data_IF_432662012074
#
_entry.id   IF_432662012074
#
_cell.length_a   1.000
_cell.length_b   1.000
_cell.length_c   1.000
_cell.angle_alpha   90.00
_cell.angle_beta   90.00
_cell.angle_gamma   90.00
#
_symmetry.space_group_name_H-M   'P 1'
#
loop_
_entity.id
_entity.type
_entity.pdbx_description
1 polymer ?
#
# COMPACT_ATOMS: atom_id res chain seq x y z
N UNK A 1 55.67 35.05 -9.44
CA UNK A 1 55.86 34.08 -10.47
C UNK A 1 55.88 32.94 -9.75
N UNK A 2 54.61 31.87 -9.32
CA UNK A 2 53.84 31.61 -9.63
C UNK A 2 52.88 30.90 -8.54
N UNK A 3 52.06 31.34 -9.01
CA UNK A 3 50.08 31.01 -8.15
C UNK A 3 49.64 29.88 -8.74
N UNK A 4 50.19 28.57 -8.26
CA UNK A 4 50.07 27.30 -8.95
C UNK A 4 48.15 27.03 -8.77
N UNK A 5 47.51 26.79 -9.80
CA UNK A 5 46.16 27.18 -9.90
C UNK A 5 45.34 26.14 -8.95
N UNK A 6 44.46 26.32 -8.63
CA UNK A 6 43.55 25.41 -7.86
C UNK A 6 42.99 24.24 -9.31
N UNK A 7 43.59 22.96 -8.89
CA UNK A 7 43.10 21.85 -9.28
C UNK A 7 41.42 21.52 -8.66
N UNK A 8 40.75 22.63 -9.00
CA UNK A 8 39.70 22.11 -8.55
C UNK A 8 39.23 20.71 -9.20
N UNK A 9 38.92 19.80 -8.30
CA UNK A 9 38.95 18.00 -8.91
C UNK A 9 37.71 18.41 -9.39
N UNK A 10 37.25 18.41 -10.14
CA UNK A 10 35.72 18.28 -10.76
C UNK A 10 35.50 16.23 -10.70
N UNK A 11 35.04 16.52 -9.85
CA UNK A 11 34.24 15.03 -9.27
C UNK A 11 33.68 13.90 -10.20
N UNK A 12 34.23 12.96 -10.48
CA UNK A 12 33.70 12.39 -11.45
C UNK A 12 32.19 11.74 -11.07
N UNK A 13 31.31 12.52 -12.37
CA UNK A 13 29.76 11.91 -12.00
C UNK A 13 29.19 11.11 -12.34
N UNK A 14 30.24 10.41 -13.07
CA UNK A 14 29.80 8.51 -13.29
C UNK A 14 29.83 8.00 -11.85
N UNK A 15 30.77 8.27 -11.50
CA UNK A 15 31.16 7.41 -9.50
C UNK A 15 29.59 8.24 -8.57
N UNK A 16 29.48 9.17 -8.78
CA UNK A 16 28.08 9.70 -7.93
C UNK A 16 27.01 8.73 -8.51
N UNK A 17 27.39 8.89 -9.83
CA UNK A 17 25.82 8.49 -10.62
C UNK A 17 26.01 6.60 -10.48
N UNK A 18 26.89 6.27 -10.11
CA UNK A 18 27.30 4.65 -9.68
C UNK A 18 26.59 4.53 -8.55
N UNK A 19 27.35 5.30 -7.44
CA UNK A 19 27.01 5.36 -5.81
C UNK A 19 25.24 5.62 -5.97
N UNK A 20 24.99 6.52 -6.45
CA UNK A 20 23.13 6.50 -6.89
C UNK A 20 22.53 4.55 -7.19
N UNK A 21 23.15 4.60 -8.37
CA UNK A 21 22.59 3.52 -8.73
C UNK A 21 23.10 2.18 -8.19
N UNK A 22 24.19 2.00 -7.22
CA UNK A 22 24.24 1.04 -6.19
C UNK A 22 23.36 1.11 -4.91
N UNK A 23 23.35 2.46 -4.62
CA UNK A 23 22.04 2.73 -3.29
C UNK A 23 20.58 2.35 -3.75
N UNK A 24 20.41 2.42 -5.22
CA UNK A 24 19.00 2.31 -6.03
C UNK A 24 19.02 0.81 -6.27
N UNK A 25 19.95 -0.09 -6.53
CA UNK A 25 19.85 -2.09 -6.77
C UNK A 25 20.58 -2.86 -5.06
N UNK A 26 20.38 -1.85 -3.97
CA UNK A 26 20.89 -2.91 -2.47
C UNK A 26 21.81 -3.67 -2.82
N UNK A 27 22.95 -2.71 -3.59
CA UNK A 27 24.20 -3.37 -3.22
C UNK A 27 24.83 -2.33 -1.89
N UNK A 28 24.79 -2.51 -0.86
CA UNK A 28 25.28 -2.55 0.32
C UNK A 28 26.93 -2.13 -0.17
N UNK A 29 27.67 -0.69 -0.47
CA UNK A 29 29.25 -0.67 -0.88
C UNK A 29 29.10 0.76 0.38
N UNK A 30 29.70 0.24 1.15
CA UNK A 30 30.09 1.75 1.99
C UNK A 30 31.24 2.69 0.96
N UNK A 31 30.68 4.03 1.16
CA UNK A 31 30.82 4.68 0.46
C UNK A 31 32.35 5.29 1.07
N UNK A 32 33.56 5.15 0.81
CA UNK A 32 35.01 5.12 1.79
C UNK A 32 35.49 7.07 1.60
N UNK A 33 34.90 7.28 0.34
CA UNK A 33 35.19 8.41 -0.09
C UNK A 33 34.52 9.53 0.83
N UNK A 34 35.27 10.26 1.83
CA UNK A 34 34.44 11.14 2.23
C UNK A 34 34.12 12.32 1.73
N UNK A 35 34.68 13.08 1.06
CA UNK A 35 34.18 14.12 -0.44
C UNK A 35 32.71 13.76 -0.86
N UNK A 36 32.96 12.21 -1.38
CA UNK A 36 31.68 11.90 -2.03
C UNK A 36 30.22 11.90 -1.33
N UNK A 37 30.57 11.27 0.06
CA UNK A 37 29.89 10.98 1.04
C UNK A 37 29.28 12.53 1.50
N UNK A 38 30.05 13.41 1.81
CA UNK A 38 29.68 14.98 2.46
C UNK A 38 29.04 15.19 1.04
N UNK A 39 28.88 15.17 -0.37
CA UNK A 39 28.06 15.79 -1.34
C UNK A 39 27.06 14.76 -1.12
N UNK A 40 27.08 13.52 -1.09
CA UNK A 40 25.58 12.97 -0.77
C UNK A 40 25.10 13.03 0.58
N UNK A 41 25.42 13.61 1.64
CA UNK A 41 24.89 13.98 2.68
C UNK A 41 24.36 15.60 2.23
N UNK A 42 24.84 16.00 1.53
CA UNK A 42 24.34 17.47 1.02
C UNK A 42 23.33 17.44 0.30
N UNK A 43 23.19 16.56 -0.75
CA UNK A 43 21.96 16.04 -1.43
C UNK A 43 20.67 15.84 -0.63
N UNK A 44 21.18 14.85 0.30
CA UNK A 44 19.91 13.70 1.28
C UNK A 44 19.56 15.22 2.42
N UNK A 45 20.43 15.69 2.72
CA UNK A 45 20.11 16.51 3.88
C UNK A 45 19.21 17.38 3.26
N UNK A 46 19.09 17.88 1.91
CA UNK A 46 18.41 19.10 1.54
C UNK A 46 16.39 18.12 1.71
N UNK A 47 16.63 17.06 1.23
CA UNK A 47 15.01 15.87 1.19
C UNK A 47 15.26 15.83 2.69
N UNK A 48 15.77 15.38 3.54
CA UNK A 48 15.09 15.61 4.78
C UNK A 48 15.46 16.84 6.01
N UNK A 49 15.41 18.02 5.22
CA UNK A 49 15.40 19.10 6.09
C UNK A 49 14.07 19.29 5.47
N UNK A 50 13.46 19.42 4.04
CA UNK A 50 12.75 20.04 3.64
C UNK A 50 10.97 18.76 4.31
N UNK A 51 11.65 17.51 4.89
CA UNK A 51 10.50 16.43 5.10
C UNK A 51 10.53 16.67 6.37
N UNK A 52 11.63 17.41 7.12
CA UNK A 52 11.24 17.96 8.45
C UNK A 52 10.71 19.16 8.72
N UNK A 53 10.76 20.43 8.10
CA UNK A 53 10.29 21.62 7.82
C UNK A 53 9.08 21.83 7.36
N UNK A 54 8.44 20.25 6.81
CA UNK A 54 7.28 20.46 5.93
C UNK A 54 6.00 19.89 6.93
N UNK A 55 7.03 18.97 8.38
CA UNK A 55 6.23 18.54 9.85
C UNK A 55 5.66 19.46 10.77
N UNK A 56 6.14 21.03 10.32
CA UNK A 56 5.97 21.74 11.49
C UNK A 56 5.75 23.09 11.26
N UNK A 57 4.18 23.82 11.40
CA UNK A 57 3.50 24.98 11.34
C UNK A 57 3.35 25.21 10.14
N UNK A 58 2.01 26.15 9.59
CA UNK A 58 0.68 26.44 10.70
C UNK A 58 -0.70 26.64 9.79
N UNK A 59 -1.44 26.43 10.86
CA UNK A 59 -2.68 27.03 11.89
C UNK A 59 -3.68 28.06 11.29
N UNK A 60 -4.80 27.18 11.58
CA UNK A 60 -6.11 28.29 11.99
C UNK A 60 -6.71 27.44 12.58
N UNK A 61 -6.68 28.08 13.57
CA UNK A 61 -8.21 27.73 14.90
C UNK A 61 -9.74 26.91 14.59
N UNK A 62 -9.44 25.75 15.14
CA UNK A 62 -10.40 25.07 16.06
C UNK A 62 -10.19 23.82 16.39
N UNK A 63 -10.21 23.77 18.05
CA UNK A 63 -9.89 22.62 18.94
C UNK A 63 -9.96 21.41 18.36
N UNK A 64 -9.46 20.60 17.48
CA UNK A 64 -9.47 19.22 17.67
C UNK A 64 -8.27 19.10 18.71
N UNK A 65 -8.66 18.10 19.46
CA UNK A 65 -7.19 17.59 20.26
C UNK A 65 -7.19 16.29 19.09
N UNK A 66 -5.49 16.90 18.93
CA UNK A 66 -4.51 15.55 18.23
C UNK A 66 -4.87 13.82 19.00
N UNK A 67 -5.57 13.32 19.07
CA UNK A 67 -5.68 12.21 19.51
C UNK A 67 -3.30 11.62 19.44
N UNK A 68 -2.74 11.34 20.34
CA UNK A 68 -1.89 10.85 20.22
C UNK A 68 -1.60 9.63 19.92
N UNK A 69 -1.22 9.53 18.51
CA UNK A 69 -1.19 7.89 18.09
C UNK A 69 -0.47 6.99 19.11
N UNK A 70 -1.05 6.26 19.87
CA UNK A 70 -0.79 4.94 20.37
C UNK A 70 0.47 4.27 19.82
N UNK A 71 1.86 4.23 20.70
CA UNK A 71 2.40 3.13 19.86
C UNK A 71 2.04 1.71 20.02
N UNK A 72 2.30 1.20 19.08
CA UNK A 72 1.78 -0.20 18.83
C UNK A 72 1.80 -0.84 20.03
N UNK A 73 0.60 -1.55 20.92
CA UNK A 73 1.07 -2.24 21.97
C UNK A 73 1.05 -3.71 21.46
N UNK A 74 2.12 -4.23 22.01
CA UNK A 74 2.09 -6.08 22.49
C UNK A 74 0.85 -6.19 23.02
N UNK A 75 0.22 -7.75 22.73
CA UNK A 75 -1.22 -8.09 23.42
C UNK A 75 -0.53 -8.24 25.18
N UNK A 76 -1.37 -7.70 26.46
CA UNK A 76 -1.07 -8.02 27.44
C UNK A 76 -0.72 -9.18 27.85
N UNK A 77 0.39 -9.91 28.16
CA UNK A 77 0.96 -11.13 28.82
C UNK A 77 2.24 -11.53 28.36
N UNK A 78 3.05 -12.67 28.84
CA UNK A 78 4.17 -13.27 28.25
C UNK A 78 4.10 -13.53 27.23
N UNK A 79 5.30 -13.36 26.27
CA UNK A 79 5.15 -14.00 25.10
C UNK A 79 5.12 -15.11 24.54
N UNK A 80 3.74 -15.87 24.25
CA UNK A 80 3.23 -16.94 23.91
C UNK A 80 4.21 -17.73 22.83
N UNK A 81 4.34 -18.97 22.54
CA UNK A 81 4.64 -20.03 21.45
C UNK A 81 3.76 -19.84 20.49
N UNK A 82 4.19 -18.93 19.54
CA UNK A 82 3.43 -18.77 18.49
C UNK A 82 2.61 -20.26 17.55
N UNK A 83 3.55 -20.59 17.29
CA UNK A 83 3.02 -22.27 16.19
C UNK A 83 1.56 -22.96 16.91
N UNK A 84 1.61 -22.37 18.72
CA UNK A 84 0.99 -22.85 19.84
C UNK A 84 -0.62 -22.48 19.53
N UNK A 85 -0.66 -21.15 18.80
CA UNK A 85 -1.87 -20.22 19.02
C UNK A 85 -2.55 -20.42 17.71
N UNK A 86 -3.53 -20.35 17.99
CA UNK A 86 -4.83 -20.37 16.62
C UNK A 86 -4.65 -19.47 15.63
N UNK A 87 -4.26 -19.18 14.11
CA UNK A 87 -3.84 -18.23 13.46
C UNK A 87 -4.36 -16.73 13.55
N UNK A 88 -5.84 -16.54 13.89
CA UNK A 88 -6.26 -15.24 14.68
C UNK A 88 -4.93 -14.28 15.95
N UNK A 89 -4.60 -15.56 16.76
CA UNK A 89 -4.11 -15.09 17.61
C UNK A 89 -2.37 -14.67 17.00
N UNK A 90 -2.08 -15.82 16.20
CA UNK A 90 -0.95 -15.67 15.73
C UNK A 90 -0.51 -14.59 14.67
N UNK A 91 -2.01 -13.73 14.40
CA UNK A 91 -1.93 -12.99 13.42
C UNK A 91 -2.16 -11.46 14.67
N UNK A 92 -2.94 -11.05 15.41
CA UNK A 92 -2.65 -10.57 16.65
C UNK A 92 -1.70 -9.78 17.43
N UNK A 93 -0.58 -11.20 17.51
CA UNK A 93 0.94 -10.96 17.52
C UNK A 93 1.85 -10.26 16.53
N UNK A 94 1.39 -10.50 15.55
CA UNK A 94 2.65 -10.35 14.40
C UNK A 94 1.68 -8.93 13.66
N UNK A 95 0.90 -8.53 13.05
CA UNK A 95 0.12 -7.70 13.02
C UNK A 95 -0.11 -6.60 14.09
N UNK A 96 -0.31 -6.90 15.29
CA UNK A 96 -0.64 -5.75 15.91
C UNK A 96 -2.20 -4.97 16.04
N UNK A 97 -1.72 -3.82 16.36
CA UNK A 97 -2.82 -2.78 15.96
C UNK A 97 -3.09 -3.11 14.62
N UNK A 98 -2.63 -3.87 13.64
CA UNK A 98 -3.04 -3.51 12.07
C UNK A 98 -3.81 -4.74 11.86
N UNK A 99 -3.98 -6.06 12.74
CA UNK A 99 -4.64 -7.10 12.79
C UNK A 99 -6.24 -6.48 12.42
N UNK A 100 -7.04 -7.12 11.24
CA UNK A 100 -8.17 -6.42 11.02
C UNK A 100 -9.27 -8.00 11.00
N UNK A 101 -9.49 -8.38 12.33
CA UNK A 101 -10.51 -9.67 11.87
C UNK A 101 -11.76 -9.32 11.01
N UNK A 102 -12.12 -10.84 10.71
CA UNK A 102 -12.71 -10.89 10.13
C UNK A 102 -14.51 -9.98 10.22
N UNK A 103 -15.26 -9.89 11.78
CA UNK A 103 -15.73 -9.21 11.88
C UNK A 103 -16.02 -7.77 12.00
N UNK A 104 -14.49 -7.30 12.33
CA UNK A 104 -14.21 -5.97 11.72
C UNK A 104 -14.67 -5.62 10.43
N UNK A 105 -14.59 -6.71 9.39
CA UNK A 105 -14.77 -6.18 8.07
C UNK A 105 -16.28 -6.31 8.33
N UNK A 106 -17.13 -7.04 8.41
CA UNK A 106 -19.00 -6.92 8.73
C UNK A 106 -19.07 -5.65 9.15
N UNK A 107 -18.57 -5.33 10.22
CA UNK A 107 -18.85 -4.26 10.79
C UNK A 107 -18.60 -3.03 10.10
N UNK A 108 -17.48 -2.58 9.10
CA UNK A 108 -17.16 -2.10 8.39
C UNK A 108 -18.31 -1.82 6.89
N UNK A 109 -18.94 -2.79 6.29
CA UNK A 109 -19.24 -2.99 4.99
C UNK A 109 -20.98 -3.25 5.65
N UNK A 110 -21.11 -3.51 7.19
CA UNK A 110 -22.39 -3.81 7.23
C UNK A 110 -23.28 -4.94 7.13
N UNK A 111 -22.14 -6.13 6.62
CA UNK A 111 -22.35 -7.23 6.58
C UNK A 111 -22.89 -7.96 7.67
N UNK A 112 -24.00 -8.84 7.36
CA UNK A 112 -24.40 -9.77 8.40
C UNK A 112 -24.27 -11.69 7.92
N UNK A 113 -22.86 -12.01 7.67
CA UNK A 113 -22.38 -13.32 7.14
C UNK A 113 -23.45 -14.42 7.98
N UNK A 114 -24.17 -15.57 6.82
CA UNK A 114 -23.94 -16.61 7.82
C UNK A 114 -23.21 -17.38 7.95
N UNK A 115 -23.62 -17.90 9.23
CA UNK A 115 -22.38 -18.70 10.06
C UNK A 115 -21.69 -19.37 9.53
N UNK A 116 -22.63 -20.35 8.35
CA UNK A 116 -21.52 -21.07 7.51
C UNK A 116 -20.71 -20.29 7.00
N UNK A 117 -20.84 -18.98 5.80
CA UNK A 117 -20.12 -18.64 5.34
C UNK A 117 -18.74 -17.78 6.06
N UNK A 118 -19.51 -17.09 7.40
CA UNK A 118 -18.29 -17.07 8.37
C UNK A 118 -17.16 -17.67 8.66
N UNK A 119 -17.61 -18.96 8.86
CA UNK A 119 -16.56 -19.87 9.41
C UNK A 119 -15.90 -20.59 7.81
N UNK A 120 -16.45 -20.41 6.66
CA UNK A 120 -15.42 -20.65 5.28
C UNK A 120 -14.27 -19.74 5.10
N UNK A 121 -15.07 -17.95 5.66
CA UNK A 121 -14.13 -17.27 5.18
C UNK A 121 -12.90 -16.94 6.39
N UNK A 122 -13.06 -17.46 7.31
CA UNK A 122 -12.24 -18.08 8.50
C UNK A 122 -11.66 -19.34 7.87
N UNK A 123 -11.52 -19.99 7.83
CA UNK A 123 -11.08 -21.18 7.50
C UNK A 123 -10.13 -20.74 6.76
N UNK A 124 -10.62 -19.89 5.44
CA UNK A 124 -9.53 -19.37 4.01
C UNK A 124 -8.70 -18.54 4.77
N UNK A 125 -9.09 -17.66 5.58
CA UNK A 125 -8.11 -16.75 6.67
C UNK A 125 -7.06 -17.67 6.98
N UNK A 126 -7.55 -19.01 8.05
CA UNK A 126 -6.26 -19.75 8.73
C UNK A 126 -5.27 -20.20 8.03
N UNK A 127 -6.38 -20.89 6.98
CA UNK A 127 -4.92 -21.46 5.66
C UNK A 127 -4.31 -19.93 5.25
N UNK A 128 -4.67 -19.36 5.12
CA UNK A 128 -3.63 -17.87 4.52
C UNK A 128 -2.55 -17.89 5.62
N UNK A 129 -2.83 -17.33 6.84
CA UNK A 129 -1.89 -17.47 7.77
C UNK A 129 -0.58 -18.47 8.07
N UNK A 130 -1.59 -19.53 8.15
CA UNK A 130 -0.63 -20.91 7.99
C UNK A 130 0.54 -21.08 6.89
N UNK A 131 0.23 -20.86 5.50
CA UNK A 131 0.55 -20.68 4.33
C UNK A 131 1.76 -19.92 4.92
N UNK A 132 1.22 -18.80 4.74
CA UNK A 132 2.28 -17.11 4.93
C UNK A 132 3.18 -17.41 6.57
N UNK A 133 3.10 -18.45 7.35
CA UNK A 133 3.77 -18.38 8.62
C UNK A 133 5.37 -19.98 8.13
N UNK A 134 4.80 -20.86 6.96
CA UNK A 134 5.54 -21.70 6.45
C UNK A 134 6.45 -21.22 5.26
N UNK A 135 6.37 -20.31 4.81
CA UNK A 135 7.22 -19.40 3.65
C UNK A 135 8.63 -19.43 4.36
N UNK A 136 9.50 -19.66 3.43
CA UNK A 136 10.99 -19.62 3.52
C UNK A 136 11.68 -18.47 4.31
N UNK A 137 10.94 -17.37 4.01
CA UNK A 137 11.31 -15.93 4.72
C UNK A 137 10.79 -15.98 6.60
N UNK A 138 9.58 -16.88 6.51
CA UNK A 138 8.81 -16.78 7.80
C UNK A 138 9.46 -17.76 8.80
N UNK A 139 9.53 -19.20 8.23
CA UNK A 139 9.63 -19.99 8.85
C UNK A 139 10.89 -19.98 10.12
N UNK A 140 11.93 -19.78 9.56
CA UNK A 140 13.00 -19.94 10.80
C UNK A 140 12.94 -18.88 12.46
N UNK A 141 12.22 -17.61 11.66
CA UNK A 141 11.83 -16.76 13.01
C UNK A 141 10.25 -17.07 13.31
N UNK A 142 9.38 -18.19 12.82
CA UNK A 142 8.41 -18.75 13.29
C UNK A 142 8.78 -20.04 14.76
N UNK A 143 9.87 -21.06 14.13
CA UNK A 143 10.59 -21.70 14.98
C UNK A 143 11.27 -21.23 16.19
N UNK A 144 12.27 -20.24 15.81
CA UNK A 144 12.36 -19.49 16.92
C UNK A 144 11.93 -18.91 17.73
N UNK A 145 10.46 -18.51 17.61
CA UNK A 145 9.44 -18.07 18.38
C UNK A 145 10.01 -16.60 18.38
N UNK A 146 10.40 -16.11 17.56
CA UNK A 146 10.69 -14.41 16.92
C UNK A 146 9.99 -13.76 16.46
N UNK A 147 8.76 -13.24 17.60
CA UNK A 147 8.00 -12.41 16.90
C UNK A 147 8.59 -11.26 16.96
N UNK A 148 9.57 -10.42 17.61
CA UNK A 148 9.83 -8.90 17.05
C UNK A 148 10.75 -8.86 15.86
N UNK A 149 11.03 -10.35 15.36
CA UNK A 149 11.55 -10.54 13.38
C UNK A 149 10.20 -10.35 12.66
N UNK A 150 9.06 -11.36 13.36
CA UNK A 150 8.24 -11.44 12.59
C UNK A 150 7.14 -10.27 11.97
N UNK A 151 7.26 -9.18 13.46
CA UNK A 151 6.71 -8.07 13.50
C UNK A 151 7.66 -6.86 12.56
N UNK A 152 8.69 -6.87 12.40
CA UNK A 152 9.91 -5.83 11.81
C UNK A 152 9.03 -6.47 10.39
N UNK A 153 8.98 -7.61 10.07
CA UNK A 153 9.16 -8.39 8.41
C UNK A 153 7.46 -7.48 8.11
N UNK A 154 6.52 -8.29 8.60
CA UNK A 154 5.20 -7.21 8.30
C UNK A 154 4.98 -5.67 8.22
N UNK A 155 6.29 -5.04 9.23
CA UNK A 155 5.83 -3.90 9.43
C UNK A 155 5.25 -2.97 8.32
N UNK A 156 5.12 -3.46 7.01
CA UNK A 156 4.66 -2.26 5.95
C UNK A 156 3.79 -3.23 5.47
N UNK A 157 3.03 -4.32 5.91
CA UNK A 157 2.17 -4.91 5.47
C UNK A 157 0.10 -4.69 6.20
N UNK A 158 -0.35 -5.22 5.46
CA UNK A 158 -2.04 -5.06 6.32
C UNK A 158 -2.82 -6.34 5.81
N UNK A 159 -3.14 -7.13 6.45
CA UNK A 159 -3.90 -8.27 5.97
C UNK A 159 -5.45 -7.76 6.05
N UNK A 160 -5.86 -8.33 4.84
CA UNK A 160 -7.52 -7.78 4.14
C UNK A 160 -8.43 -9.14 3.72
N UNK A 161 -9.54 -8.89 4.07
CA UNK A 161 -10.54 -9.64 4.01
C UNK A 161 -11.27 -9.05 2.55
N UNK A 162 -11.42 -8.80 1.34
CA UNK A 162 -12.26 -7.91 0.27
C UNK A 162 -13.58 -9.25 0.19
N UNK A 163 -14.43 -8.49 0.74
CA UNK A 163 -15.83 -8.85 0.40
C UNK A 163 -16.37 -8.52 -1.05
N UNK A 164 -17.05 -9.29 -1.94
CA UNK A 164 -17.88 -8.75 -3.04
C UNK A 164 -18.68 -7.97 -2.85
N UNK A 165 -19.73 -7.74 -1.75
CA UNK A 165 -20.68 -6.71 -1.29
C UNK A 165 -20.33 -6.01 -0.30
N UNK A 166 -21.60 -5.27 -0.13
CA UNK A 166 -21.68 -4.30 1.29
C UNK A 166 -23.02 -3.97 1.02
N UNK A 167 -23.63 -3.67 2.49
CA UNK A 167 -24.81 -3.35 2.67
C UNK A 167 -25.24 -1.52 2.40
N UNK A 168 -25.94 -1.38 1.29
CA UNK A 168 -26.69 0.08 1.18
C UNK A 168 -27.76 0.38 1.40
N UNK A 169 -27.93 1.41 2.70
CA UNK A 169 -29.42 1.37 2.92
C UNK A 169 -30.53 0.25 3.09
N UNK A 170 -29.64 -0.97 3.86
CA UNK A 170 -30.41 -2.13 4.40
C UNK A 170 -30.04 -3.18 3.14
N UNK A 171 -29.81 -3.04 2.07
CA UNK A 171 -29.69 -4.25 1.17
C UNK A 171 -27.86 -4.20 0.96
N UNK A 172 -27.63 -5.39 0.73
CA UNK A 172 -27.22 -5.96 0.10
C UNK A 172 -26.36 -5.67 -1.55
N UNK A 173 -25.55 -5.25 -1.58
CA UNK A 173 -25.16 -4.59 -2.83
C UNK A 173 -23.69 -4.87 -3.98
N UNK A 174 -23.46 -5.49 -4.57
CA UNK A 174 -21.97 -5.94 -5.17
C UNK A 174 -21.46 -4.39 -4.38
N UNK A 175 -19.91 -4.51 -4.55
CA UNK A 175 -18.84 -3.47 -4.45
C UNK A 175 -18.62 -3.29 -5.52
N UNK A 176 -18.69 -1.76 -6.07
CA UNK A 176 -18.13 -1.06 -6.78
C UNK A 176 -17.65 0.11 -6.70
N UNK A 177 -17.26 1.33 -7.59
CA UNK A 177 -16.72 2.51 -7.26
C UNK A 177 -18.24 2.99 -6.96
N UNK A 178 -19.40 2.97 -7.92
CA UNK A 178 -20.05 3.92 -7.19
C UNK A 178 -20.70 3.11 -5.92
N UNK A 179 -21.15 2.11 -5.55
CA UNK A 179 -21.39 1.59 -4.29
C UNK A 179 -20.55 1.70 -2.80
N UNK A 180 -19.25 1.86 -3.33
CA UNK A 180 -18.56 2.10 -1.99
C UNK A 180 -18.43 3.87 -2.05
N UNK A 181 -18.93 4.76 -2.88
CA UNK A 181 -19.03 6.46 -3.08
C UNK A 181 -19.93 6.34 -2.47
N UNK A 182 -21.36 5.88 -2.35
CA UNK A 182 -22.80 6.13 -2.04
C UNK A 182 -22.12 5.35 -0.37
N UNK A 183 -22.13 4.51 -0.14
CA UNK A 183 -21.92 3.79 1.32
C UNK A 183 -20.76 4.95 1.67
N UNK A 184 -19.52 5.32 1.66
CA UNK A 184 -18.48 6.15 1.86
C UNK A 184 -18.15 7.37 1.34
N UNK A 185 -19.32 8.09 1.08
CA UNK A 185 -19.40 9.35 0.87
C UNK A 185 -18.10 10.20 1.14
N UNK A 186 -17.84 10.04 2.66
CA UNK A 186 -16.92 11.16 3.63
C UNK A 186 -15.50 10.56 2.78
N UNK A 187 -15.21 9.77 2.49
CA UNK A 187 -13.61 9.23 1.62
C UNK A 187 -13.76 9.71 0.13
N UNK A 188 -14.68 10.56 -0.16
CA UNK A 188 -14.86 11.14 -1.87
C UNK A 188 -14.77 12.53 -1.69
N UNK A 189 -14.69 13.44 -2.13
CA UNK A 189 -14.98 14.78 -2.86
C UNK A 189 -15.99 14.97 -3.55
N UNK A 190 -16.95 15.95 -2.66
CA UNK A 190 -18.50 16.45 -2.75
C UNK A 190 -18.51 15.74 -4.24
N UNK A 191 -20.21 15.33 -5.06
CA UNK A 191 -20.74 15.30 -5.94
C UNK A 191 -20.84 16.55 -6.58
N UNK A 192 -20.50 16.70 -7.80
CA UNK A 192 -20.19 17.68 -8.48
C UNK A 192 -22.11 18.29 -8.69
N UNK A 193 -22.46 19.40 -9.28
CA UNK A 193 -23.64 19.59 -10.21
C UNK A 193 -23.32 18.60 -11.49
N UNK A 194 -21.87 18.99 -12.26
CA UNK A 194 -22.01 17.84 -13.23
C UNK A 194 -20.94 16.70 -12.77
N UNK A 195 -21.58 15.36 -13.14
CA UNK A 195 -21.04 14.17 -13.41
C UNK A 195 -19.40 14.06 -13.31
N UNK A 196 -18.79 13.36 -12.70
CA UNK A 196 -17.17 13.34 -12.88
C UNK A 196 -17.12 12.38 -14.39
N UNK A 197 -16.31 12.57 -14.98
CA UNK A 197 -16.41 11.60 -16.30
C UNK A 197 -16.03 10.35 -16.15
N UNK A 198 -15.69 9.98 -15.01
CA UNK A 198 -15.59 8.22 -14.85
C UNK A 198 -17.24 8.04 -14.61
N UNK A 199 -17.73 8.62 -14.03
CA UNK A 199 -19.22 8.02 -13.55
C UNK A 199 -20.16 7.81 -14.98
N UNK A 200 -19.32 8.15 -16.31
CA UNK A 200 -20.18 7.49 -17.40
C UNK A 200 -19.47 6.27 -17.78
N UNK A 201 -18.60 6.12 -17.25
CA UNK A 201 -17.81 4.54 -17.96
C UNK A 201 -17.46 2.88 -17.12
N UNK A 202 -18.08 2.23 -17.75
CA UNK A 202 -18.30 0.79 -16.84
C UNK A 202 -17.80 -0.08 -15.80
N UNK A 203 -16.16 0.91 -15.62
CA UNK A 203 -15.29 0.74 -14.66
C UNK A 203 -15.64 1.09 -13.10
N UNK A 204 -17.10 1.83 -13.25
CA UNK A 204 -17.75 2.74 -12.08
C UNK A 204 -18.56 2.11 -11.43
N UNK A 205 -18.91 0.89 -12.48
CA UNK A 205 -20.20 -0.14 -11.81
C UNK A 205 -19.65 -1.72 -11.96
N UNK A 206 -18.33 -1.77 -12.20
CA UNK A 206 -17.82 -3.05 -12.46
C UNK A 206 -17.80 -3.67 -10.83
N UNK A 207 -18.25 -4.90 -10.48
CA UNK A 207 -18.13 -5.35 -9.38
C UNK A 207 -17.04 -5.98 -9.04
N UNK A 208 -16.63 -6.25 -7.89
CA UNK A 208 -15.31 -7.20 -7.71
C UNK A 208 -16.55 -8.77 -7.22
N UNK A 209 -15.09 -9.33 -7.62
CA UNK A 209 -15.48 -10.60 -8.40
C UNK A 209 -16.25 -11.88 -7.49
N UNK A 210 -14.98 -11.88 -6.67
CA UNK A 210 -15.11 -13.00 -5.03
C UNK A 210 -14.80 -12.46 -4.08
N UNK A 211 -14.91 -13.36 -2.90
CA UNK A 211 -14.45 -13.14 -1.82
C UNK A 211 -13.13 -13.44 -1.41
N UNK A 212 -11.93 -13.19 -0.67
CA UNK A 212 -10.42 -13.26 -0.54
C UNK A 212 -9.91 -12.77 -0.12
N UNK A 213 -8.57 -13.01 1.05
CA UNK A 213 -7.72 -12.87 2.07
C UNK A 213 -6.52 -12.58 1.13
N UNK A 214 -6.13 -11.60 1.69
CA UNK A 214 -5.02 -10.70 0.69
C UNK A 214 -3.85 -9.85 2.06
N UNK A 215 -2.65 -10.36 1.50
CA UNK A 215 -1.75 -9.55 2.55
C UNK A 215 -1.40 -8.02 1.11
N UNK A 216 -1.90 -7.10 1.93
CA UNK A 216 -1.49 -5.42 0.95
C UNK A 216 -0.69 -4.96 1.91
N UNK A 217 0.44 -4.29 0.85
CA UNK A 217 1.79 -3.64 1.40
C UNK A 217 0.99 -1.98 0.93
N UNK A 218 1.65 -1.61 2.24
CA UNK A 218 1.24 -0.33 2.37
C UNK A 218 2.57 1.04 1.78
N UNK A 219 2.90 0.10 1.21
CA UNK A 219 4.55 0.87 0.20
C UNK A 219 4.15 0.68 -0.76
N UNK A 220 4.58 1.55 -1.67
CA UNK A 220 4.08 1.77 -3.01
C UNK A 220 5.52 1.31 -3.80
N UNK A 221 5.56 0.34 -5.13
CA UNK A 221 6.50 -0.22 -6.26
C UNK A 221 6.57 1.21 -7.13
N UNK A 222 8.08 1.90 -7.10
CA UNK A 222 8.01 3.09 -8.41
C UNK A 222 8.23 2.05 -9.15
N UNK A 223 6.67 2.51 -10.59
CA UNK A 223 7.02 2.32 -11.92
C UNK A 223 7.35 3.04 -13.43
N UNK A 224 8.21 4.22 -12.67
CA UNK A 224 8.60 4.78 -13.48
C UNK A 224 9.56 4.42 -14.55
N UNK A 225 10.45 3.08 -14.41
CA UNK A 225 11.30 3.08 -15.01
C UNK A 225 11.38 1.85 -15.32
N UNK A 226 10.20 0.91 -14.78
CA UNK A 226 9.91 -0.66 -15.13
C UNK A 226 8.70 -0.94 -15.14
N UNK A 227 7.99 -1.98 -15.82
CA UNK A 227 6.39 -2.09 -15.64
C UNK A 227 6.10 -2.62 -14.62
N UNK A 228 4.78 -2.39 -14.73
CA UNK A 228 4.37 -3.07 -12.81
C UNK A 228 4.86 -4.54 -12.91
N UNK A 229 4.13 -5.05 -13.84
CA UNK A 229 4.02 -6.65 -13.89
C UNK A 229 5.64 -7.48 -13.73
N UNK A 230 6.74 -6.77 -14.04
CA UNK A 230 8.03 -7.30 -13.56
C UNK A 230 8.24 -6.93 -12.14
N UNK A 231 7.83 -5.56 -11.92
CA UNK A 231 8.26 -5.25 -10.43
C UNK A 231 7.23 -6.43 -9.27
N UNK A 232 6.28 -7.14 -9.67
CA UNK A 232 5.50 -7.33 -8.86
C UNK A 232 5.55 -9.06 -8.69
N UNK A 233 6.22 -9.27 -9.92
CA UNK A 233 6.83 -10.65 -9.98
C UNK A 233 8.19 -10.56 -9.05
N UNK A 234 8.85 -9.80 -9.15
CA UNK A 234 9.62 -9.48 -8.60
C UNK A 234 9.55 -9.54 -7.20
N UNK A 235 8.58 -8.84 -6.35
CA UNK A 235 8.28 -8.56 -5.32
C UNK A 235 7.34 -10.01 -4.89
N UNK A 236 6.33 -10.96 -5.51
CA UNK A 236 6.35 -12.05 -4.79
C UNK A 236 6.95 -12.92 -4.76
N UNK A 237 8.65 -13.24 -5.49
CA UNK A 237 9.66 -13.77 -5.80
C UNK A 237 10.60 -13.66 -4.07
N UNK A 238 10.27 -12.23 -3.90
CA UNK A 238 10.92 -11.99 -3.09
C UNK A 238 10.22 -12.75 -1.58
N UNK A 239 8.87 -12.63 -1.47
CA UNK A 239 8.19 -13.19 -0.38
C UNK A 239 8.55 -14.71 -0.80
N UNK A 240 9.21 -15.48 -1.58
CA UNK A 240 9.28 -16.98 -1.92
C UNK A 240 8.03 -17.32 -2.70
N UNK A 241 7.32 -16.60 -3.16
CA UNK A 241 5.92 -17.22 -3.95
C UNK A 241 6.25 -17.07 -5.38
N UNK A 242 5.21 -17.84 -6.05
CA UNK A 242 5.17 -17.86 -7.51
C UNK A 242 4.77 -16.30 -7.76
N UNK A 243 5.43 -15.94 -8.83
CA UNK A 243 5.02 -14.84 -9.61
C UNK A 243 3.63 -14.03 -9.79
N UNK A 244 2.86 -15.00 -10.50
CA UNK A 244 1.30 -14.76 -10.72
C UNK A 244 0.44 -14.52 -8.65
N UNK A 245 1.50 -15.09 -7.34
CA UNK A 245 0.75 -14.35 -6.47
C UNK A 245 0.75 -12.84 -6.15
N UNK A 246 1.91 -12.32 -6.94
CA UNK A 246 2.10 -10.95 -7.11
C UNK A 246 0.76 -10.08 -7.71
N UNK A 247 0.04 -9.52 -6.98
CA UNK A 247 -1.06 -9.41 -7.49
C UNK A 247 -1.13 -7.40 -7.87
N UNK A 248 -1.42 -6.53 -9.03
CA UNK A 248 -1.94 -5.00 -8.65
C UNK A 248 -3.24 -5.30 -8.94
N UNK A 249 -3.43 -4.38 -8.01
CA UNK A 249 -4.76 -3.48 -7.55
C UNK A 249 -5.77 -3.14 -9.07
N UNK A 250 -6.95 -3.42 -9.49
CA UNK A 250 -8.09 -3.02 -9.90
C UNK A 250 -8.33 -1.82 -8.79
N UNK A 251 -8.78 -0.25 -9.71
CA UNK A 251 -9.40 0.76 -8.49
C UNK A 251 -9.98 0.10 -8.20
N UNK A 252 -11.52 -0.60 -7.99
CA UNK A 252 -12.32 -0.99 -7.02
C UNK A 252 -11.17 -1.47 -5.69
N UNK A 253 -10.57 -2.39 -5.67
CA UNK A 253 -9.57 -2.66 -4.52
C UNK A 253 -9.01 -1.73 -4.28
N UNK A 254 -8.24 -0.82 -4.40
CA UNK A 254 -7.61 0.18 -3.99
C UNK A 254 -8.55 1.36 -3.27
N UNK A 255 -9.23 1.41 -4.01
CA UNK A 255 -10.45 2.30 -3.06
C UNK A 255 -10.82 1.57 -1.64
N UNK A 256 -11.21 0.36 -2.06
CA UNK A 256 -11.80 -0.75 -0.66
C UNK A 256 -10.92 -0.75 0.37
N UNK A 257 -9.60 -1.24 -0.01
CA UNK A 257 -8.51 -1.06 0.54
C UNK A 257 -8.15 0.04 1.74
N UNK A 258 -8.08 0.97 1.14
CA UNK A 258 -8.05 2.79 1.77
C UNK A 258 -9.57 2.62 2.29
N UNK A 259 -10.43 2.56 2.48
CA UNK A 259 -11.40 2.35 2.99
C UNK A 259 -11.50 1.69 4.57
N UNK A 260 -11.38 0.62 4.26
CA UNK A 260 -11.69 -0.76 5.21
C UNK A 260 -10.28 0.20 5.97
N UNK A 261 -8.78 0.08 5.97
CA UNK A 261 -8.22 0.10 6.76
C UNK A 261 -8.51 1.91 7.01
N UNK A 262 -8.96 2.63 6.64
CA UNK A 262 -8.95 3.96 7.13
C UNK A 262 -10.15 3.98 8.41
N UNK A 263 -11.32 3.00 7.86
CA UNK A 263 -12.59 2.94 9.27
C UNK A 263 -11.81 1.93 10.56
N UNK A 264 -10.86 1.20 10.23
CA UNK A 264 -10.68 -0.09 11.03
C UNK A 264 -9.36 0.41 12.07
N UNK A 265 -8.70 1.58 11.18
CA UNK A 265 -7.17 1.96 12.01
C UNK A 265 -7.45 3.14 12.80
N UNK A 266 -8.73 4.15 12.06
CA UNK A 266 -8.72 5.83 11.75
C UNK A 266 -7.20 6.10 11.73
N UNK A 267 -6.70 5.40 10.35
CA UNK A 267 -5.28 5.73 9.53
C UNK A 267 -5.19 5.82 8.36
N UNK A 268 -4.80 6.73 7.55
CA UNK A 268 -4.30 6.98 6.07
C UNK A 268 -3.06 6.15 6.08
N UNK A 269 -3.21 4.83 5.86
CA UNK A 269 -1.57 4.00 5.90
C UNK A 269 -1.26 4.51 4.08
N UNK A 270 -2.21 4.41 2.99
CA UNK A 270 -1.66 4.56 1.40
C UNK A 270 -2.04 6.34 1.19
N UNK A 271 -2.19 7.32 2.52
CA UNK A 271 -2.45 8.35 1.98
C UNK A 271 -1.35 9.39 1.77
N UNK A 272 -0.12 8.79 1.37
CA UNK A 272 0.82 9.66 0.98
C UNK A 272 1.93 8.99 -0.14
N UNK A 273 2.25 9.88 -1.32
CA UNK A 273 3.40 10.06 -1.99
C UNK A 273 3.13 9.08 -3.14
N UNK A 274 2.23 8.70 -3.65
CA UNK A 274 2.11 8.04 -4.94
C UNK A 274 1.00 8.68 -5.47
N UNK A 275 0.59 8.17 -7.13
CA UNK A 275 -1.05 7.72 -7.42
C UNK A 275 -0.27 6.62 -7.74
N UNK A 276 -1.91 6.01 -7.10
CA UNK A 276 -2.10 4.10 -7.21
C UNK A 276 -1.99 4.17 -8.50
N UNK A 277 -1.39 3.34 -9.28
CA UNK A 277 -1.87 2.97 -10.65
C UNK A 277 -2.44 1.55 -10.79
N UNK A 278 -3.64 1.50 -11.47
CA UNK A 278 -4.62 0.15 -11.64
C UNK A 278 -4.50 -0.56 -12.47
N UNK A 279 -4.84 -1.99 -12.45
CA UNK A 279 -4.96 -2.73 -13.36
C UNK A 279 -6.52 -2.04 -14.45
N UNK A 280 -6.87 -1.31 -13.84
CA UNK A 280 -8.71 -0.98 -14.67
C UNK A 280 -8.21 -0.09 -15.82
N UNK A 281 -8.74 -0.47 -17.19
CA UNK A 281 -8.81 0.28 -18.13
C UNK A 281 -10.09 0.55 -18.69
N UNK A 282 -10.19 2.01 -19.43
CA UNK A 282 -11.59 2.28 -19.92
C UNK A 282 -10.89 2.83 -21.32
N UNK A 283 -12.13 2.89 -22.05
CA UNK A 283 -11.96 3.97 -23.75
C UNK A 283 -13.36 4.80 -23.17
N UNK A 284 -12.56 6.33 -23.92
CA UNK A 284 -13.49 7.22 -24.08
C UNK A 284 -14.42 7.10 -25.26
N UNK A 285 -13.97 6.59 -26.20
CA UNK A 285 -15.02 6.33 -27.27
C UNK A 285 -14.98 4.49 -27.57
N UNK A 286 -15.90 4.17 -27.97
CA UNK A 286 -15.69 2.89 -28.39
C UNK A 286 -14.91 2.00 -29.20
N UNK A 287 -14.08 2.68 -29.85
CA UNK A 287 -12.81 2.80 -30.87
C UNK A 287 -11.67 3.19 -30.46
N UNK A 288 -11.82 4.10 -29.16
CA UNK A 288 -10.82 4.95 -29.18
C UNK A 288 -9.65 4.15 -28.00
N UNK A 289 -8.86 4.73 -27.83
CA UNK A 289 -7.55 4.12 -27.13
C UNK A 289 -7.88 4.02 -25.89
N UNK A 290 -7.05 2.81 -25.27
CA UNK A 290 -7.48 2.17 -23.64
C UNK A 290 -6.36 4.15 -22.99
N UNK A 291 -7.14 3.64 -21.91
CA UNK A 291 -6.73 4.72 -20.91
C UNK A 291 -7.13 4.00 -19.26
N UNK A 292 -5.63 4.07 -18.78
CA UNK A 292 -5.46 3.77 -17.35
C UNK A 292 -6.16 4.30 -16.71
N UNK A 293 -6.73 3.88 -15.56
CA UNK A 293 -7.23 4.48 -14.31
C UNK A 293 -6.29 4.66 -13.00
N UNK A 294 -6.41 5.64 -12.31
CA UNK A 294 -5.26 5.74 -10.87
C UNK A 294 -6.05 6.21 -9.95
N UNK A 295 -5.79 6.36 -8.43
CA UNK A 295 -6.21 7.13 -7.70
C UNK A 295 -5.24 7.86 -6.93
N UNK A 296 -5.73 9.12 -5.89
CA UNK A 296 -4.63 9.70 -5.09
C UNK A 296 -5.28 9.88 -4.29
N UNK A 297 -5.11 9.69 -3.22
CA UNK A 297 -5.33 9.92 -1.72
C UNK A 297 -4.88 11.20 -1.11
N UNK A 298 -5.37 12.58 -0.72
CA UNK A 298 -5.04 13.35 0.12
C UNK A 298 -5.89 13.85 1.28
N UNK A 299 -5.33 14.22 2.30
CA UNK A 299 -6.19 13.91 3.47
C UNK A 299 -7.59 13.68 3.34
N UNK A 300 -6.98 12.38 3.89
CA UNK A 300 -8.88 11.33 3.80
C UNK A 300 -9.66 10.91 2.61
N UNK A 301 -9.15 11.92 1.42
CA UNK A 301 -10.12 12.33 0.47
C UNK A 301 -8.91 11.37 -1.08
N UNK A 302 -10.24 11.07 -1.84
CA UNK A 302 -9.40 10.13 -2.87
C UNK A 302 -9.75 10.54 -3.88
N UNK A 303 -9.37 11.07 -5.37
CA UNK A 303 -9.61 11.36 -6.30
C UNK A 303 -9.41 10.42 -7.38
N UNK A 304 -10.03 9.92 -8.00
CA UNK A 304 -9.96 9.00 -9.74
C UNK A 304 -9.65 10.14 -10.75
N UNK A 305 -8.65 9.64 -11.23
CA UNK A 305 -8.08 10.56 -12.74
C UNK A 305 -7.47 9.29 -13.56
N UNK A 306 -8.04 9.39 -14.86
CA UNK A 306 -7.42 8.69 -16.27
C UNK A 306 -6.76 9.30 -17.02
N UNK A 307 -5.61 8.33 -17.51
CA UNK A 307 -4.71 8.83 -18.62
C UNK A 307 -4.20 8.13 -19.61
N UNK A 308 -3.90 8.58 -20.98
CA UNK A 308 -3.72 7.29 -21.81
C UNK A 308 -2.22 6.97 -21.51
N UNK A 309 -2.29 5.49 -21.69
CA UNK A 309 -1.03 4.62 -21.25
C UNK A 309 -0.30 4.82 -20.34
N UNK A 310 0.85 4.13 -19.77
CA UNK A 310 1.34 4.06 -18.85
C UNK A 310 2.01 5.76 -18.60
N UNK A 311 1.59 6.38 -17.56
CA UNK A 311 1.61 7.71 -17.72
C UNK A 311 3.08 8.05 -17.72
N UNK A 312 3.79 8.61 -18.63
CA UNK A 312 5.09 9.40 -18.66
C UNK A 312 4.64 10.83 -17.79
N UNK A 313 5.00 10.23 -16.40
CA UNK A 313 4.89 11.82 -15.66
C UNK A 313 6.07 12.57 -15.85
N UNK A 314 6.13 13.74 -16.36
CA UNK A 314 7.36 14.66 -16.19
C UNK A 314 7.35 15.14 -14.84
N UNK A 315 9.23 14.38 -14.44
CA UNK A 315 9.47 14.38 -13.37
C UNK A 315 9.49 15.88 -12.72
N UNK A 316 8.87 17.16 -13.35
CA UNK A 316 8.50 18.40 -12.55
C UNK A 316 7.34 18.16 -11.81
N UNK A 317 6.21 17.21 -11.83
CA UNK A 317 5.20 17.09 -10.51
C UNK A 317 5.68 15.60 -9.79
N UNK A 318 5.13 16.22 -8.67
CA UNK A 318 5.43 15.14 -7.64
C UNK A 318 4.66 14.16 -7.33
N UNK A 319 4.27 13.10 -7.78
CA UNK A 319 3.31 11.84 -7.78
C UNK A 319 3.90 11.35 -8.84
N UNK A 320 4.46 10.18 -8.41
CA UNK A 320 5.64 9.46 -9.27
C UNK A 320 4.18 8.04 -9.65
N UNK A 321 4.41 7.56 -10.77
CA UNK A 321 2.99 6.07 -10.66
C UNK A 321 3.62 5.39 -10.19
N UNK A 322 3.21 4.35 -9.14
CA UNK A 322 3.41 3.03 -8.51
C UNK A 322 2.34 2.73 -8.08
N UNK A 323 2.44 1.43 -7.69
CA UNK A 323 1.75 0.37 -7.47
C UNK A 323 1.85 -0.37 -6.07
N UNK A 324 0.52 -0.17 -5.03
CA UNK A 324 0.26 -0.88 -4.36
C UNK A 324 0.38 -2.53 -4.11
N UNK A 325 1.40 -3.33 -3.89
CA UNK A 325 1.29 -4.71 -4.29
C UNK A 325 0.46 -5.20 -3.18
N UNK A 326 -0.16 -6.43 -3.43
CA UNK A 326 -0.70 -7.16 -2.77
C UNK A 326 -0.63 -9.34 -3.50
N UNK A 327 -0.40 -9.54 -1.97
CA UNK A 327 -0.03 -11.00 -2.35
C UNK A 327 -1.36 -11.93 -1.85
N UNK A 328 -1.97 -12.38 -2.68
CA UNK A 328 -2.46 -13.75 -2.95
C UNK A 328 -2.07 -15.18 -3.26
N UNK A 329 -2.50 -15.78 -1.99
CA UNK A 329 -2.38 -17.76 -1.79
C UNK A 329 -3.21 -18.41 -3.30
N UNK A 330 -2.48 -19.18 -3.87
CA UNK A 330 -3.76 -19.82 -4.67
C UNK A 330 -4.02 -20.79 -3.27
N UNK A 331 -5.29 -20.99 -3.99
CA UNK A 331 -6.66 -21.94 -3.01
C UNK A 331 -5.60 -23.14 -3.72
N UNK A 332 -5.12 -24.16 -2.85
CA UNK A 332 -4.01 -25.12 -2.88
C UNK A 332 -5.48 -26.31 -3.38
#
# INVERSE_FOLDING_TARGET
MSIAADASVIMDREALVQAILNLENDVEEQVTDPELAFELAGHVKVYVDELASLGAGLESSGKRKRKKSKKPRPPKGPIPRLETLPPGDQARWIFMERYIPLERHEDILGLNLAPETFAEYQEAFDRFIKDLLLLPRTIEAVERNDIPALQKLFANTVLLFRAPELVLDGEAVPVSVESLRDAFGTYFYKKRKKPNWFEAHDFYREPMKSPYWVLCDIEHMNCTLRRPERKLAGYARDWDLPEECGLQKSLVEDLYDRIVVGEALEENLFARTVNSLTTTKYRVRRKGPQRLVFAVQKVHKVTIHGKVGIPHWKAKRRLWPGVYPSLVFHES
#
